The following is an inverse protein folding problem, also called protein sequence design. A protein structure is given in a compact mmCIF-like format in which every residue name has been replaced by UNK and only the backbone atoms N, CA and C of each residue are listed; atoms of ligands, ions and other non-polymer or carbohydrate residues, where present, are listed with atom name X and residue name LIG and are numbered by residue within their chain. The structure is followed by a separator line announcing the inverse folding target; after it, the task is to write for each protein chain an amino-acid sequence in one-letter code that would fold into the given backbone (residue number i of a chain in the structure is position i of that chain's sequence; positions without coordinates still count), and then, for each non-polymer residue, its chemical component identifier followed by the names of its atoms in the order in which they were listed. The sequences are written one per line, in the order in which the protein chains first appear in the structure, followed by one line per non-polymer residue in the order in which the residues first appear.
data_IF_119252923053
#
_entry.id   IF_119252923053
#
_cell.length_a   1.000
_cell.length_b   1.000
_cell.length_c   1.000
_cell.angle_alpha   90.00
_cell.angle_beta   90.00
_cell.angle_gamma   90.00
#
_symmetry.space_group_name_H-M   'P 1'
#
loop_
_entity.id
_entity.type
_entity.pdbx_description
1 polymer ?
#
# COMPACT_ATOMS: atom_id res chain seq x y z
N UNK A 1 16.29 -14.81 10.15
CA UNK A 1 15.74 -13.06 10.00
C UNK A 1 14.05 -12.93 10.25
N UNK A 2 13.90 -12.02 10.71
CA UNK A 2 12.05 -11.95 11.00
C UNK A 2 11.33 -10.96 10.06
N UNK A 3 10.20 -11.11 10.06
CA UNK A 3 9.52 -9.91 9.17
C UNK A 3 8.73 -8.95 10.61
N UNK A 4 8.54 -7.26 10.25
CA UNK A 4 7.70 -6.71 10.98
C UNK A 4 6.96 -5.88 10.17
N UNK A 5 5.62 -6.23 10.06
CA UNK A 5 4.61 -5.42 9.18
C UNK A 5 4.08 -4.58 10.34
N UNK A 6 4.09 -2.81 9.43
CA UNK A 6 3.68 -2.23 10.64
C UNK A 6 2.00 -2.04 9.61
N UNK A 7 1.09 -2.46 10.58
CA UNK A 7 -0.38 -1.66 10.09
C UNK A 7 -1.50 -0.79 10.95
N UNK A 8 -0.75 -0.50 11.78
CA UNK A 8 -1.55 0.34 13.07
C UNK A 8 -1.85 1.97 12.59
N UNK A 9 -2.17 2.03 12.05
CA UNK A 9 -1.89 3.51 11.73
C UNK A 9 -3.42 4.33 11.25
N UNK A 10 -4.43 5.34 11.63
CA UNK A 10 -5.37 5.37 11.39
C UNK A 10 -5.94 5.78 10.01
N UNK A 11 -5.12 5.77 9.35
CA UNK A 11 -5.49 5.99 7.61
C UNK A 11 -6.49 7.47 7.58
N UNK A 12 -6.04 8.25 8.17
CA UNK A 12 -6.76 10.24 8.64
C UNK A 12 -6.96 10.50 6.94
N UNK A 13 -5.79 9.96 5.78
CA UNK A 13 -5.89 10.88 4.73
C UNK A 13 -6.63 10.22 3.58
N UNK A 14 -7.02 8.98 3.74
CA UNK A 14 -7.59 8.20 3.26
C UNK A 14 -9.63 8.30 3.53
N UNK A 15 -9.65 9.12 4.72
CA UNK A 15 -11.54 9.44 4.82
C UNK A 15 -11.78 9.58 3.37
N UNK A 16 -13.24 9.52 3.30
CA UNK A 16 -13.88 8.87 4.18
C UNK A 16 -14.02 7.35 4.15
N UNK A 17 -13.38 6.81 2.88
CA UNK A 17 -13.08 5.25 3.01
C UNK A 17 -12.49 4.97 4.42
N UNK A 18 -11.55 4.88 5.67
CA UNK A 18 -11.11 4.44 6.52
C UNK A 18 -11.89 4.76 7.39
N UNK A 19 -13.44 5.38 7.75
CA UNK A 19 -14.19 5.98 8.52
C UNK A 19 -14.84 4.42 9.37
N UNK A 20 -14.57 3.16 8.07
CA UNK A 20 -15.33 1.80 8.42
C UNK A 20 -14.10 0.64 8.16
N UNK A 21 -13.20 0.74 7.89
CA UNK A 21 -11.98 0.44 7.08
C UNK A 21 -10.35 0.59 7.30
N UNK A 22 -9.62 -0.30 7.61
CA UNK A 22 -8.35 -0.10 8.00
C UNK A 22 -8.03 0.17 6.31
N UNK A 23 -6.92 0.91 6.62
CA UNK A 23 -6.45 1.70 5.33
C UNK A 23 -5.29 1.14 4.21
N UNK A 24 -5.07 0.04 5.51
CA UNK A 24 -3.77 -1.51 4.89
C UNK A 24 -5.18 -2.59 4.24
N UNK A 25 -5.84 -2.42 4.47
CA UNK A 25 -6.99 -3.30 3.82
C UNK A 25 -7.67 -2.80 2.89
N UNK A 26 -7.51 -1.52 2.41
CA UNK A 26 -8.15 -0.61 1.03
C UNK A 26 -7.34 -1.73 -0.11
N UNK A 27 -8.16 -2.06 -1.11
CA UNK A 27 -7.56 -3.04 -2.33
C UNK A 27 -6.68 -2.06 -3.17
N UNK A 28 -5.77 -2.93 -3.85
CA UNK A 28 -4.92 -1.82 -5.52
C UNK A 28 -5.03 -3.88 -6.09
N UNK A 29 -6.17 -3.26 -7.27
CA UNK A 29 -6.10 -4.39 -8.03
C UNK A 29 -7.00 -5.40 -7.59
N UNK A 30 -7.61 -5.53 -6.57
CA UNK A 30 -8.98 -6.25 -5.83
C UNK A 30 -7.99 -6.57 -5.12
N UNK A 31 -7.08 -6.67 -4.54
CA UNK A 31 -6.24 -7.29 -3.16
C UNK A 31 -5.49 -6.49 -2.66
N UNK A 32 -6.05 -6.45 -1.64
CA UNK A 32 -5.70 -5.65 -0.29
C UNK A 32 -3.78 -4.92 0.06
N UNK A 33 -4.37 -4.21 0.30
CA UNK A 33 -2.56 -3.09 0.29
C UNK A 33 -1.26 -4.22 1.22
N UNK A 34 -2.15 -4.36 2.02
CA UNK A 34 -0.81 -5.51 3.23
C UNK A 34 -0.83 -6.91 2.78
N UNK A 35 -1.25 -7.35 1.83
CA UNK A 35 -1.37 -8.60 1.47
C UNK A 35 0.08 -8.57 0.76
N UNK A 36 0.39 -7.13 -0.13
CA UNK A 36 1.71 -7.36 -1.38
C UNK A 36 2.79 -7.45 0.16
N UNK A 37 2.53 -6.53 0.89
CA UNK A 37 3.63 -6.64 2.15
C UNK A 37 4.15 -8.35 2.36
N UNK A 38 3.05 -9.07 3.03
CA UNK A 38 2.99 -10.23 3.44
C UNK A 38 3.84 -11.46 2.36
N UNK A 39 3.48 -11.13 1.07
CA UNK A 39 3.52 -11.75 0.04
C UNK A 39 5.48 -11.32 -0.19
N UNK A 40 5.86 -9.72 -0.78
CA UNK A 40 6.74 -9.64 -0.43
C UNK A 40 8.01 -10.71 0.26
N UNK A 41 7.47 -10.66 1.93
CA UNK A 41 8.54 -11.13 3.08
C UNK A 41 8.33 -12.65 2.46
N UNK A 42 7.56 -13.08 2.65
CA UNK A 42 7.46 -14.98 1.76
C UNK A 42 8.75 -14.83 0.86
N UNK A 43 7.75 -14.37 -0.37
CA UNK A 43 8.58 -14.50 -1.39
C UNK A 43 10.31 -14.20 -1.08
N UNK A 44 10.61 -13.19 -0.52
CA UNK A 44 12.78 -13.09 0.44
C UNK A 44 12.24 -14.23 1.36
N UNK A 45 11.46 -15.24 1.47
CA UNK A 45 12.40 -16.40 2.76
C UNK A 45 11.74 -16.07 4.14
N UNK A 46 11.11 -14.65 4.09
CA UNK A 46 11.10 -14.44 5.59
C UNK A 46 9.71 -15.29 6.29
N UNK A 47 9.70 -16.00 6.50
CA UNK A 47 8.06 -16.55 6.99
C UNK A 47 7.36 -16.70 8.73
N UNK A 48 8.40 -16.10 9.23
CA UNK A 48 7.87 -15.73 10.58
C UNK A 48 7.80 -14.67 10.82
N UNK A 49 6.42 -13.74 10.97
CA UNK A 49 6.16 -12.58 10.55
C UNK A 49 5.23 -11.88 12.17
N UNK A 50 5.74 -11.14 12.55
CA UNK A 50 5.34 -9.80 13.46
C UNK A 50 4.01 -9.01 12.65
N UNK A 51 3.11 -8.75 13.16
CA UNK A 51 2.24 -7.60 12.44
C UNK A 51 1.89 -6.71 13.56
N UNK A 52 2.00 -5.81 13.75
CA UNK A 52 1.95 -4.42 14.29
C UNK A 52 0.05 -3.90 13.96
N UNK A 53 -0.55 -3.96 14.91
CA UNK A 53 -2.10 -3.74 15.08
C UNK A 53 -2.69 -2.77 15.82
N UNK A 54 -3.18 -1.79 15.52
CA UNK A 54 -4.01 -0.77 16.26
C UNK A 54 -5.49 -0.52 16.25
N UNK A 55 -6.43 0.60 16.55
CA UNK A 55 -7.45 0.48 16.52
C UNK A 55 -8.24 -0.39 15.40
N UNK A 56 -7.67 -0.93 14.01
CA UNK A 56 -8.69 -1.62 13.29
C UNK A 56 -8.16 -3.41 13.84
N UNK A 57 -7.36 -3.78 14.80
CA UNK A 57 -6.87 -5.06 15.02
C UNK A 57 -7.76 -5.95 14.54
N UNK A 58 -8.89 -6.18 14.49
CA UNK A 58 -9.61 -7.06 14.54
C UNK A 58 -10.27 -7.15 12.94
N UNK A 59 -10.46 -6.26 12.26
CA UNK A 59 -10.21 -6.55 10.59
C UNK A 59 -9.17 -6.72 10.09
N UNK A 60 -7.75 -6.33 10.54
CA UNK A 60 -6.77 -6.87 9.84
C UNK A 60 -6.36 -8.30 9.94
N UNK A 61 -7.14 -8.79 11.15
CA UNK A 61 -6.47 -10.10 12.15
C UNK A 61 -7.37 -10.95 11.18
N UNK A 62 -8.71 -10.45 11.05
CA UNK A 62 -9.37 -11.27 10.11
C UNK A 62 -9.05 -11.63 8.82
N UNK A 63 -8.69 -10.30 8.60
CA UNK A 63 -8.57 -10.58 6.72
C UNK A 63 -7.11 -11.49 6.67
N UNK A 64 -5.82 -11.14 7.42
CA UNK A 64 -4.84 -12.16 7.52
C UNK A 64 -4.75 -13.57 7.70
N UNK A 65 -5.38 -13.40 8.53
CA UNK A 65 -5.61 -15.21 9.46
C UNK A 65 -4.62 -15.47 10.66
N UNK A 66 -4.00 -16.32 10.07
CA UNK A 66 -2.74 -17.34 10.84
C UNK A 66 -1.74 -17.40 10.11
N UNK A 67 -1.96 -16.49 9.02
CA UNK A 67 -0.86 -16.36 7.97
C UNK A 67 -0.97 -17.40 6.88
N UNK A 68 -1.04 -18.72 7.51
CA UNK A 68 -1.04 -20.17 6.90
C UNK A 68 -1.47 -19.97 5.16
N UNK A 69 -1.99 -19.03 4.79
CA UNK A 69 -2.15 -19.13 3.17
C UNK A 69 -1.83 -18.51 2.66
N UNK A 70 -0.54 -17.77 3.40
CA UNK A 70 0.85 -16.95 2.12
C UNK A 70 1.89 -17.55 2.75
N UNK A 71 1.99 -18.83 3.01
CA UNK A 71 3.31 -19.65 3.74
C UNK A 71 3.63 -19.01 4.90
N UNK A 72 3.24 -18.01 5.85
CA UNK A 72 4.05 -17.44 6.80
C UNK A 72 3.02 -18.30 8.56
N UNK A 73 4.11 -17.46 9.45
CA UNK A 73 3.34 -17.73 10.79
C UNK A 73 3.23 -16.54 11.32
N UNK A 74 2.08 -15.63 11.58
CA UNK A 74 2.00 -14.87 11.77
C UNK A 74 1.78 -14.55 13.61
N UNK A 75 2.66 -13.62 14.08
CA UNK A 75 2.18 -13.23 15.61
C UNK A 75 1.68 -11.92 15.54
N UNK A 76 0.63 -11.28 16.29
CA UNK A 76 -0.18 -10.20 16.56
C UNK A 76 0.57 -9.35 17.28
N UNK A 77 1.03 -8.46 17.15
CA UNK A 77 1.96 -6.97 18.34
C UNK A 77 0.86 -5.74 18.42
N UNK A 78 0.41 -5.88 19.61
CA UNK A 78 -0.31 -4.67 19.88
C UNK A 78 0.53 -3.33 19.90
N UNK A 79 -0.05 -2.40 19.04
CA UNK A 79 0.35 -0.99 19.67
C UNK A 79 -0.60 -0.21 20.07
N UNK A 80 -0.43 0.03 21.39
CA UNK A 80 -1.59 0.72 22.25
C UNK A 80 -1.97 2.07 22.16
N UNK A 81 -1.21 2.45 21.82
CA UNK A 81 -0.84 3.97 21.08
C UNK A 81 0.06 4.36 19.78
N UNK A 82 -0.18 4.87 19.15
CA UNK A 82 0.13 5.57 17.46
C UNK A 82 1.21 6.38 18.22
N UNK A 83 2.45 5.82 18.66
CA UNK A 83 3.78 6.77 18.85
C UNK A 83 4.66 6.51 18.34
N UNK A 84 4.98 6.55 17.04
CA UNK A 84 5.60 6.63 15.68
C UNK A 84 5.97 5.08 15.48
N UNK A 85 7.13 4.87 14.79
CA UNK A 85 7.60 3.88 14.31
C UNK A 85 8.63 3.08 14.76
N UNK A 86 9.45 4.09 15.52
CA UNK A 86 9.96 3.32 16.66
C UNK A 86 9.42 2.51 17.71
N UNK A 87 8.31 3.74 18.00
CA UNK A 87 7.83 2.57 19.11
C UNK A 87 7.40 1.33 18.74
N UNK A 88 6.88 0.86 17.48
CA UNK A 88 6.88 -0.06 17.05
C UNK A 88 7.61 -1.42 17.50
N UNK A 89 8.81 -0.85 17.08
CA UNK A 89 9.95 -2.15 17.51
C UNK A 89 10.60 -2.29 18.65
N UNK A 90 10.27 -1.32 19.39
CA UNK A 90 9.78 -1.37 21.33
C UNK A 90 8.77 -2.30 21.74
N UNK A 91 7.65 -1.99 20.80
CA UNK A 91 6.46 -3.14 21.22
C UNK A 91 6.93 -4.77 20.87
N UNK A 92 7.03 -4.57 19.43
CA UNK A 92 7.89 -5.88 19.12
C UNK A 92 9.00 -6.22 19.30
N UNK A 93 9.72 -5.71 20.54
CA UNK A 93 11.48 -6.34 21.10
C UNK A 93 10.91 -8.01 21.47
N UNK A 94 10.19 -8.64 22.13
CA UNK A 94 10.09 -10.05 23.02
C UNK A 94 9.95 -10.71 21.55
N UNK A 95 9.23 -10.31 20.45
CA UNK A 95 8.93 -11.15 19.40
C UNK A 95 10.49 -11.15 18.53
N UNK A 96 10.72 -9.91 17.91
CA UNK A 96 12.26 -10.03 17.31
C UNK A 96 13.53 -10.45 18.12
N UNK A 97 13.52 -10.68 19.18
CA UNK A 97 14.57 -11.02 20.05
C UNK A 97 15.79 -10.50 19.76
N UNK A 98 16.67 -11.40 19.68
CA UNK A 98 18.09 -10.61 18.90
C UNK A 98 18.44 -10.96 17.35
N UNK A 99 17.06 -11.06 16.59
CA UNK A 99 17.18 -11.75 15.08
C UNK A 99 17.21 -9.98 14.57
N UNK A 100 18.21 -10.53 13.32
CA UNK A 100 18.08 -9.35 12.55
C UNK A 100 16.46 -9.48 11.74
N UNK A 101 16.41 -8.10 11.73
CA UNK A 101 14.73 -8.31 11.14
C UNK A 101 14.29 -7.15 9.37
N UNK A 102 13.31 -7.37 8.99
CA UNK A 102 13.12 -6.29 7.74
C UNK A 102 11.68 -6.07 8.70
N UNK A 103 11.73 -4.47 8.67
CA UNK A 103 10.83 -3.53 9.12
C UNK A 103 9.89 -3.16 7.60
N UNK A 104 8.33 -3.45 7.68
CA UNK A 104 7.63 -2.71 6.06
C UNK A 104 7.21 -1.88 6.65
N UNK A 105 6.47 -0.87 6.10
CA UNK A 105 5.37 -0.14 6.52
C UNK A 105 4.26 -0.70 5.49
N UNK A 106 3.29 -1.27 6.11
CA UNK A 106 2.26 -2.06 5.65
C UNK A 106 0.93 -1.32 4.41
N UNK A 107 1.31 -0.32 4.47
CA UNK A 107 0.93 0.37 2.92
C UNK A 107 1.86 0.89 2.07
N UNK A 108 2.81 0.36 2.01
CA UNK A 108 4.06 0.81 0.76
C UNK A 108 4.00 -0.77 -0.17
N UNK A 109 3.94 0.03 -1.04
CA UNK A 109 4.66 -0.97 -2.54
C UNK A 109 5.59 -0.53 -2.85
N UNK A 110 6.32 -1.65 -3.65
CA UNK A 110 7.65 -1.62 -3.93
C UNK A 110 7.50 -2.63 -5.45
N UNK A 111 8.16 -2.03 -6.86
CA UNK A 111 8.15 -3.00 -7.67
C UNK A 111 9.05 -3.93 -7.28
N UNK A 112 10.76 -3.61 -6.94
CA UNK A 112 11.63 -4.52 -7.58
C UNK A 112 11.32 -5.92 -6.39
N UNK A 113 10.48 -5.67 -5.31
CA UNK A 113 9.58 -6.43 -4.01
C UNK A 113 11.01 -6.42 -2.82
N UNK A 114 11.27 -7.80 -2.19
CA UNK A 114 12.57 -7.22 -0.91
C UNK A 114 14.04 -7.94 -0.72
N UNK A 115 13.67 -9.14 -2.01
CA UNK A 115 14.76 -9.89 -2.42
C UNK A 115 16.02 -9.24 -1.99
N UNK A 116 16.46 -8.46 -3.35
CA UNK A 116 18.11 -7.81 -3.15
C UNK A 116 18.23 -7.39 -1.93
N UNK A 117 17.41 -6.21 -1.58
CA UNK A 117 17.86 -5.90 0.10
C UNK A 117 17.99 -7.09 0.96
N UNK A 118 17.09 -8.35 1.38
CA UNK A 118 17.65 -8.52 1.97
C UNK A 118 18.78 -9.63 1.67
N UNK A 119 18.94 -9.91 0.30
CA UNK A 119 20.10 -10.25 0.21
C UNK A 119 21.56 -9.79 0.61
N UNK A 120 21.39 -8.57 -0.16
CA UNK A 120 23.02 -7.40 0.39
C UNK A 120 22.56 -7.49 1.18
N UNK A 121 21.66 -7.22 2.40
CA UNK A 121 21.75 -6.94 3.78
C UNK A 121 22.49 -8.07 4.42
N UNK A 122 22.24 -9.22 4.11
CA UNK A 122 21.86 -10.68 4.86
C UNK A 122 23.93 -10.77 3.99
N UNK A 123 24.24 -10.12 3.17
CA UNK A 123 25.68 -10.80 2.97
C UNK A 123 27.15 -9.50 3.42
N UNK A 124 26.08 -8.00 3.76
CA UNK A 124 26.96 -7.35 4.36
C UNK A 124 27.00 -7.59 6.14
N UNK A 125 25.76 -8.47 6.82
CA UNK A 125 25.98 -8.73 7.96
C UNK A 125 26.93 -9.80 8.27
N UNK A 126 27.69 -10.68 7.19
CA UNK A 126 28.59 -11.46 7.54
C UNK A 126 30.49 -10.78 7.03
N UNK A 127 30.47 -9.73 7.06
CA UNK A 127 31.37 -8.61 6.53
C UNK A 127 32.12 -8.43 8.37
N UNK A 128 33.32 -8.32 8.16
CA UNK A 128 34.28 -7.68 8.83
C UNK A 128 33.17 -6.44 9.56
N UNK A 129 33.25 -5.48 9.38
CA UNK A 129 32.36 -4.35 10.01
C UNK A 129 30.64 -4.31 9.53
N UNK A 130 29.66 -5.01 9.93
CA UNK A 130 28.45 -5.14 9.90
C UNK A 130 27.27 -4.31 9.87
N UNK A 131 27.15 -4.29 9.35
CA UNK A 131 25.81 -2.79 9.46
C UNK A 131 24.68 -3.22 10.62
N UNK A 132 24.77 -1.91 11.38
CA UNK A 132 23.26 -1.84 12.04
C UNK A 132 22.49 -1.82 11.64
N UNK A 133 21.65 -1.17 10.36
CA UNK A 133 20.86 -1.15 10.10
C UNK A 133 21.09 -0.94 8.30
N UNK A 134 20.50 -1.15 7.39
CA UNK A 134 20.15 -0.86 5.94
C UNK A 134 18.55 -0.48 5.70
N UNK A 135 18.82 1.20 5.04
CA UNK A 135 17.59 2.13 4.49
C UNK A 135 17.85 1.78 3.00
N UNK A 136 16.86 1.51 2.62
CA UNK A 136 16.20 2.36 1.17
C UNK A 136 15.83 3.58 0.59
N UNK A 137 16.60 4.24 -0.10
CA UNK A 137 16.03 6.00 -0.81
C UNK A 137 15.74 5.62 -2.15
N UNK A 138 14.58 6.50 -2.05
CA UNK A 138 14.32 7.29 -3.56
C UNK A 138 14.41 8.44 -3.83
N UNK A 139 14.83 9.20 -4.60
CA UNK A 139 14.46 10.73 -5.13
C UNK A 139 13.02 10.73 -5.14
N UNK A 140 12.94 11.95 -4.39
CA UNK A 140 11.17 12.47 -4.33
C UNK A 140 11.40 13.88 -4.64
N UNK A 141 10.26 14.52 -6.02
CA UNK A 141 10.29 16.32 -6.21
C UNK A 141 10.11 16.71 -4.60
N UNK A 142 9.22 16.00 -3.33
CA UNK A 142 8.47 16.69 -2.09
C UNK A 142 9.47 15.95 -1.20
N UNK A 143 10.69 16.01 -0.77
CA UNK A 143 11.25 15.78 0.60
C UNK A 143 10.48 15.65 1.57
N UNK A 144 9.90 17.46 1.71
CA UNK A 144 9.60 17.75 2.80
C UNK A 144 8.25 16.66 3.96
N UNK A 145 7.92 15.78 2.81
CA UNK A 145 7.26 14.80 3.60
C UNK A 145 7.35 13.66 4.34
N UNK A 146 8.68 12.95 3.75
CA UNK A 146 9.00 12.12 3.75
C UNK A 146 10.38 12.84 5.14
N UNK A 147 11.04 11.01 5.68
CA UNK A 147 11.91 11.46 6.42
C UNK A 147 13.28 10.94 5.09
N UNK A 148 14.20 11.97 5.33
CA UNK A 148 15.23 12.18 4.30
C UNK A 148 16.62 12.28 4.92
N UNK A 149 17.01 11.31 3.69
CA UNK A 149 18.70 11.00 4.30
C UNK A 149 19.72 11.91 3.79
N UNK A 150 21.02 12.42 4.38
CA UNK A 150 22.02 13.49 3.60
C UNK A 150 23.10 12.15 3.16
N UNK A 151 23.47 12.25 2.46
CA UNK A 151 25.01 11.32 2.12
C UNK A 151 25.97 12.62 2.33
N UNK A 152 27.68 11.96 3.10
CA UNK A 152 28.78 12.62 3.05
C UNK A 152 29.37 12.52 1.47
N UNK A 153 30.44 13.02 1.19
CA UNK A 153 31.10 13.02 0.24
C UNK A 153 32.03 11.82 -0.20
N UNK A 154 32.07 10.57 0.82
CA UNK A 154 32.43 9.24 0.23
C UNK A 154 31.09 8.56 0.40
N UNK A 155 29.75 9.02 -0.02
CA UNK A 155 28.84 8.54 -0.58
C UNK A 155 27.90 7.73 0.79
N UNK A 156 27.92 8.06 2.08
CA UNK A 156 27.66 6.83 3.61
C UNK A 156 26.79 8.16 3.99
N UNK A 157 25.71 7.62 4.63
CA UNK A 157 24.64 7.99 4.97
C UNK A 157 24.81 8.68 6.69
N UNK A 158 25.34 10.03 6.79
CA UNK A 158 25.76 11.16 7.40
C UNK A 158 24.30 11.62 8.24
N UNK A 159 23.41 12.03 7.63
CA UNK A 159 22.12 12.91 8.95
C UNK A 159 20.69 12.01 8.19
N UNK A 160 19.98 11.91 9.02
CA UNK A 160 18.56 11.67 8.74
C UNK A 160 17.82 12.60 9.51
N UNK A 161 16.74 13.45 8.70
CA UNK A 161 15.91 14.45 9.16
C UNK A 161 14.33 14.02 8.88
N UNK A 162 13.71 13.75 9.75
CA UNK A 162 12.26 13.62 9.89
C UNK A 162 11.26 14.79 9.34
N UNK A 163 10.86 14.59 8.17
CA UNK A 163 9.76 16.20 7.59
C UNK A 163 10.64 16.98 7.88
N UNK A 164 11.80 17.31 7.45
CA UNK A 164 12.45 18.58 7.11
C UNK A 164 11.78 19.65 7.06
N UNK A 165 11.45 21.19 7.72
CA UNK A 165 10.77 22.22 6.85
C UNK A 165 12.34 22.15 5.91
N UNK A 166 12.91 22.73 5.58
CA UNK A 166 14.59 22.86 4.33
C UNK A 166 14.97 21.16 4.87
N UNK A 167 14.88 20.77 3.49
CA UNK A 167 15.39 19.17 3.13
C UNK A 167 17.14 19.61 2.41
N UNK A 168 17.66 18.10 3.30
CA UNK A 168 19.13 18.16 3.32
C UNK A 168 19.54 17.77 1.33
N UNK A 169 18.78 17.20 1.50
CA UNK A 169 18.61 16.17 0.15
C UNK A 169 17.17 16.26 -0.65
N UNK A 170 16.99 15.45 -1.72
CA UNK A 170 15.89 14.66 -2.17
C UNK A 170 15.60 13.28 -2.15
N UNK A 171 16.26 12.89 -0.91
CA UNK A 171 16.62 11.15 -1.17
C UNK A 171 15.43 11.11 0.14
N UNK A 172 14.31 10.88 -0.27
CA UNK A 172 13.71 9.61 0.79
C UNK A 172 13.69 8.86 0.99
N UNK A 173 13.67 8.37 2.56
CA UNK A 173 13.55 6.83 2.94
C UNK A 173 11.98 6.46 2.33
N UNK A 174 12.15 5.38 2.12
CA UNK A 174 11.09 4.15 1.37
C UNK A 174 10.76 3.54 2.75
N UNK A 175 9.50 3.42 2.98
CA UNK A 175 9.46 2.52 3.86
C UNK A 175 9.41 0.87 4.40
N UNK A 176 10.82 0.59 3.98
CA UNK A 176 11.12 -0.87 3.93
C UNK A 176 12.56 -0.32 4.68
N UNK A 177 12.76 -1.18 5.96
CA UNK A 177 14.34 -0.65 6.65
C UNK A 177 14.59 -2.49 7.08
N UNK A 178 16.15 -2.68 7.39
CA UNK A 178 16.49 -4.17 7.31
C UNK A 178 17.55 -3.31 8.61
N UNK A 179 17.35 -4.48 9.90
CA UNK A 179 17.94 -3.85 11.25
C UNK A 179 18.70 -4.94 11.59
N UNK A 180 19.75 -4.85 12.29
CA UNK A 180 20.34 -5.91 13.45
C UNK A 180 19.61 -5.53 14.77
N UNK A 181 19.95 -6.30 15.63
CA UNK A 181 19.45 -6.37 17.65
C UNK A 181 20.02 -4.97 17.84
N UNK A 182 20.87 -4.14 17.26
CA UNK A 182 21.83 -3.10 17.80
C UNK A 182 20.57 -1.72 17.85
N UNK A 183 19.11 -2.03 17.14
CA UNK A 183 18.14 -1.01 16.75
C UNK A 183 17.59 -0.95 17.96
N UNK A 184 17.29 -2.49 18.95
CA UNK A 184 17.13 -2.16 20.64
C UNK A 184 17.18 -0.99 21.37
N UNK A 185 18.74 -0.86 21.33
CA UNK A 185 19.54 0.50 22.13
C UNK A 185 18.95 1.47 21.13
N UNK A 186 18.74 1.90 20.42
CA UNK A 186 18.57 3.24 19.78
C UNK A 186 17.12 3.48 20.02
N UNK A 187 16.29 2.69 20.14
CA UNK A 187 15.01 3.18 20.07
C UNK A 187 14.24 3.17 21.84
N UNK A 188 15.45 2.43 22.35
CA UNK A 188 15.11 2.88 24.13
C UNK A 188 16.13 4.36 24.49
N UNK A 189 16.54 4.26 23.31
CA UNK A 189 17.59 5.90 23.65
C UNK A 189 17.31 7.07 23.17
N UNK A 190 15.97 7.22 22.24
CA UNK A 190 15.56 8.07 21.77
C UNK A 190 14.39 8.67 22.54
N UNK A 191 14.15 10.39 22.33
CA UNK A 191 12.90 10.94 22.87
C UNK A 191 12.05 11.19 21.81
N UNK A 192 11.03 11.42 22.51
CA UNK A 192 9.33 11.70 21.37
C UNK A 192 9.87 13.31 20.76
N UNK A 193 9.57 13.50 19.01
CA UNK A 193 9.88 14.21 18.56
C UNK A 193 8.86 15.39 19.11
N UNK A 194 9.07 16.30 18.01
CA UNK A 194 7.71 17.75 18.53
C UNK A 194 6.59 17.32 17.70
N UNK A 195 6.79 16.28 16.92
CA UNK A 195 5.48 15.49 16.56
C UNK A 195 4.69 14.43 17.77
N UNK A 196 5.38 14.24 18.86
CA UNK A 196 5.49 13.53 20.09
C UNK A 196 5.60 11.77 20.09
N UNK A 197 6.01 11.84 18.66
CA UNK A 197 6.30 10.26 18.16
C UNK A 197 7.77 9.68 18.36
N UNK A 198 8.40 9.06 18.31
CA UNK A 198 9.46 8.19 18.29
C UNK A 198 9.65 7.72 17.03
N UNK A 199 10.11 8.39 16.41
CA UNK A 199 10.61 9.03 15.31
C UNK A 199 11.86 7.47 14.60
N UNK A 200 11.40 6.63 13.60
CA UNK A 200 12.72 5.93 13.06
C UNK A 200 13.50 6.27 12.50
N UNK A 201 13.75 7.32 11.74
CA UNK A 201 15.05 8.12 11.67
C UNK A 201 15.78 8.66 12.85
N UNK A 202 15.26 9.32 13.98
CA UNK A 202 16.14 9.62 15.04
C UNK A 202 16.88 8.70 15.69
N UNK A 203 15.98 7.05 15.89
CA UNK A 203 16.87 5.34 16.32
C UNK A 203 17.80 5.84 15.00
N UNK A 204 17.52 5.68 13.54
CA UNK A 204 18.79 5.45 12.73
C UNK A 204 20.35 6.57 12.94
N UNK A 205 19.68 7.97 12.94
CA UNK A 205 20.44 8.57 13.29
C UNK A 205 21.17 8.23 14.28
N UNK A 206 20.62 8.15 15.57
CA UNK A 206 21.30 7.46 16.87
C UNK A 206 22.33 6.42 16.50
N UNK A 207 22.18 5.55 15.71
CA UNK A 207 23.05 4.08 15.83
C UNK A 207 24.48 5.04 14.74
N UNK A 208 23.98 5.76 14.19
CA UNK A 208 25.41 6.63 13.27
C UNK A 208 26.09 7.37 14.20
N UNK A 209 25.75 8.11 15.21
CA UNK A 209 26.16 8.67 15.86
C UNK A 209 27.09 8.23 17.16
N UNK A 210 26.31 6.62 17.31
CA UNK A 210 26.97 5.43 18.32
C UNK A 210 28.06 5.15 17.32
N UNK A 211 28.39 5.64 15.97
CA UNK A 211 29.78 5.10 15.42
C UNK A 211 29.09 3.37 14.70
N UNK A 212 27.84 3.14 14.46
CA UNK A 212 27.27 2.55 13.66
C UNK A 212 27.95 2.30 12.29
N UNK A 213 27.85 1.67 11.64
CA UNK A 213 27.81 1.65 9.98
C UNK A 213 26.07 1.54 9.53
N UNK A 214 25.37 2.53 8.32
CA UNK A 214 24.29 2.64 8.05
C UNK A 214 24.44 2.37 7.08
N UNK A 215 24.11 1.29 6.18
CA UNK A 215 23.82 0.84 4.23
C UNK A 215 22.88 1.57 4.06
N UNK A 216 22.81 2.18 3.01
CA UNK A 216 21.88 2.29 2.01
C UNK A 216 22.23 1.74 0.34
N UNK A 217 20.61 1.81 -0.42
CA UNK A 217 20.40 1.63 -1.44
C UNK A 217 19.57 2.34 -2.16
N UNK A 218 20.18 2.43 -3.53
CA UNK A 218 18.89 3.41 -4.23
C UNK A 218 17.95 2.55 -4.76
N UNK A 219 16.44 2.90 -4.55
CA UNK A 219 15.64 2.00 -5.03
C UNK A 219 15.55 2.08 -6.40
N UNK A 220 15.27 1.29 -7.08
CA UNK A 220 15.33 0.27 -8.64
C UNK A 220 13.63 0.34 -8.87
N UNK A 221 13.32 1.07 -9.63
CA UNK A 221 12.18 1.15 -10.62
C UNK A 221 10.82 2.03 -9.07
N UNK A 222 9.59 1.61 -9.10
CA UNK A 222 8.75 2.64 -8.20
C UNK A 222 8.68 2.29 -6.94
N UNK A 223 7.94 3.03 -6.06
CA UNK A 223 7.55 3.36 -4.86
C UNK A 223 6.47 4.37 -4.72
N UNK A 224 4.94 3.51 -4.14
CA UNK A 224 4.48 4.59 -3.60
C UNK A 224 3.44 4.13 -2.12
N UNK A 225 3.41 5.62 -1.37
CA UNK A 225 2.60 5.21 -0.27
C UNK A 225 1.20 5.55 -0.49
N UNK A 226 0.60 4.21 -0.10
CA UNK A 226 -0.61 4.42 -1.04
C UNK A 226 -2.03 4.85 0.48
N UNK A 227 -1.02 5.92 0.86
CA UNK A 227 -1.97 6.32 2.26
C UNK A 227 -2.44 7.54 1.91
N UNK A 228 -2.77 7.94 0.62
CA UNK A 228 -3.63 9.12 0.23
C UNK A 228 -4.29 8.38 -1.40
N UNK A 229 -5.05 9.19 -1.64
CA UNK A 229 -6.00 8.81 -3.01
C UNK A 229 -5.28 8.35 -4.28
N UNK A 230 -4.74 9.75 -5.12
CA UNK A 230 -3.93 9.75 -6.10
C UNK A 230 -2.55 8.88 -5.95
N UNK A 231 -1.66 8.37 -4.90
CA UNK A 231 -0.93 7.41 -4.89
C UNK A 231 -1.67 6.15 -5.18
N UNK A 232 -2.58 5.99 -4.15
CA UNK A 232 -3.70 4.67 -4.28
C UNK A 232 -3.99 4.20 -5.63
N UNK A 233 -4.35 5.29 -6.59
CA UNK A 233 -4.93 4.73 -7.79
C UNK A 233 -3.63 4.57 -9.27
N UNK A 234 -2.31 5.39 -8.50
CA UNK A 234 -1.24 5.11 -9.58
C UNK A 234 -0.70 3.82 -8.92
N UNK A 235 -1.04 3.27 -7.70
CA UNK A 235 -0.76 2.21 -7.64
C UNK A 235 -1.28 0.63 -7.95
N UNK A 236 -2.94 1.20 -8.11
CA UNK A 236 -3.59 0.88 -8.77
C UNK A 236 -3.36 0.24 -10.25
N UNK A 237 -2.91 1.26 -10.84
CA UNK A 237 -2.55 1.68 -12.26
C UNK A 237 -1.51 0.77 -12.89
N UNK A 238 -0.53 0.63 -11.73
CA UNK A 238 0.68 0.02 -11.69
C UNK A 238 0.94 -1.40 -11.33
N UNK A 239 0.26 -1.75 -10.56
CA UNK A 239 -0.29 -3.35 -10.41
C UNK A 239 -1.25 -4.22 -11.86
N UNK A 240 -2.39 -2.92 -11.95
CA UNK A 240 -2.72 -3.90 -13.49
C UNK A 240 -2.46 -4.08 -14.77
N UNK A 241 -1.70 -2.90 -14.97
CA UNK A 241 -0.95 -2.94 -16.15
C UNK A 241 0.46 -4.47 -15.90
N UNK A 242 0.52 -5.07 -15.03
CA UNK A 242 0.96 -6.28 -14.88
C UNK A 242 0.43 -7.45 -14.91
N UNK A 243 -1.10 -7.13 -15.21
CA UNK A 243 -1.87 -8.49 -14.94
C UNK A 243 -1.99 -9.10 -16.81
N UNK A 244 -1.90 -10.08 -16.61
CA UNK A 244 -2.43 -11.22 -17.61
C UNK A 244 -3.45 -11.50 -18.10
N UNK A 245 -4.20 -11.56 -19.15
CA UNK A 245 -5.66 -12.00 -19.57
C UNK A 245 -6.04 -12.70 -19.70
N UNK A 246 -7.15 -12.93 -18.76
CA UNK A 246 -7.80 -14.09 -17.88
C UNK A 246 -9.44 -13.98 -17.74
N UNK A 247 -10.07 -14.65 -18.21
CA UNK A 247 -11.61 -14.56 -18.17
C UNK A 247 -11.92 -16.05 -17.44
N UNK A 248 -12.58 -16.29 -16.38
CA UNK A 248 -13.18 -17.58 -15.25
C UNK A 248 -14.91 -17.10 -15.20
N UNK A 249 -15.17 -15.88 -15.22
CA UNK A 249 -16.85 -15.62 -15.18
C UNK A 249 -17.36 -15.77 -17.10
N UNK A 250 -18.22 -14.87 -17.17
CA UNK A 250 -19.38 -14.88 -18.55
C UNK A 250 -18.96 -13.29 -19.07
N UNK A 251 -18.31 -13.78 -20.20
CA UNK A 251 -18.41 -12.19 -21.35
C UNK A 251 -19.38 -12.84 -22.50
N UNK A 252 -20.42 -12.00 -22.94
CA UNK A 252 -21.24 -12.31 -23.84
C UNK A 252 -20.48 -11.86 -24.95
N UNK A 253 -21.43 -12.42 -25.70
CA UNK A 253 -20.92 -11.88 -27.71
C UNK A 253 -20.67 -10.62 -28.28
N UNK A 254 -21.78 -9.64 -27.31
CA UNK A 254 -21.80 -8.29 -27.26
C UNK A 254 -20.92 -7.44 -27.35
N UNK A 255 -19.71 -7.88 -26.50
CA UNK A 255 -18.65 -7.52 -25.45
C UNK A 255 -17.59 -6.96 -25.92
N UNK A 256 -17.10 -5.96 -26.21
CA UNK A 256 -16.08 -5.51 -26.82
C UNK A 256 -15.02 -5.70 -25.95
N UNK A 257 -13.80 -6.60 -25.83
CA UNK A 257 -12.29 -6.46 -24.89
C UNK A 257 -11.45 -5.84 -25.77
N UNK A 258 -10.92 -4.72 -25.07
CA UNK A 258 -9.55 -4.26 -25.92
C UNK A 258 -8.02 -4.59 -24.98
N UNK A 259 -7.69 -4.94 -24.83
CA UNK A 259 -5.98 -5.07 -23.91
C UNK A 259 -6.06 -6.25 -22.53
N UNK A 260 -5.18 -6.03 -21.57
CA UNK A 260 -5.46 -6.56 -20.59
C UNK A 260 -6.51 -6.65 -19.56
N UNK A 261 -7.54 -7.96 -19.53
CA UNK A 261 -8.91 -8.27 -18.84
C UNK A 261 -8.69 -8.77 -17.75
N UNK A 262 -8.66 -8.91 -16.50
CA UNK A 262 -9.63 -9.89 -15.51
C UNK A 262 -10.60 -10.19 -15.50
N UNK A 263 -11.39 -11.18 -15.72
CA UNK A 263 -13.06 -11.12 -15.26
C UNK A 263 -13.05 -12.72 -14.40
N UNK A 264 -13.05 -12.17 -12.53
CA UNK A 264 -13.42 -13.70 -12.08
C UNK A 264 -14.48 -14.29 -12.03
N UNK A 265 -14.39 -15.47 -11.17
CA UNK A 265 -15.42 -16.03 -11.27
C UNK A 265 -16.78 -15.98 -10.55
N UNK A 266 -17.96 -16.15 -11.59
CA UNK A 266 -19.09 -15.92 -11.35
C UNK A 266 -19.71 -13.92 -11.58
N UNK A 267 -18.56 -13.19 -12.11
CA UNK A 267 -18.83 -12.56 -12.71
C UNK A 267 -19.35 -11.94 -14.13
N UNK A 268 -20.56 -11.19 -14.32
CA UNK A 268 -20.71 -11.21 -15.57
C UNK A 268 -20.35 -10.51 -16.52
N UNK A 269 -20.26 -9.88 -17.57
CA UNK A 269 -20.36 -8.76 -18.57
C UNK A 269 -20.97 -8.73 -20.13
N UNK A 270 -22.03 -8.14 -19.79
CA UNK A 270 -23.15 -7.96 -20.88
C UNK A 270 -23.29 -6.52 -22.18
N UNK A 271 -22.76 -6.78 -23.52
CA UNK A 271 -23.12 -5.59 -24.05
C UNK A 271 -21.68 -4.29 -23.41
N UNK A 272 -20.98 -4.80 -23.01
CA UNK A 272 -19.85 -3.87 -22.53
C UNK A 272 -18.55 -3.54 -23.52
N UNK A 273 -17.85 -2.26 -23.22
CA UNK A 273 -16.73 -2.39 -23.61
C UNK A 273 -15.51 -2.06 -22.84
N UNK A 274 -15.41 -2.87 -22.53
CA UNK A 274 -13.97 -3.44 -21.59
C UNK A 274 -12.46 -2.95 -22.55
N UNK A 275 -11.60 -1.89 -21.77
CA UNK A 275 -10.59 -1.37 -22.09
C UNK A 275 -9.41 -1.71 -20.96
N UNK A 276 -8.42 -2.57 -21.44
CA UNK A 276 -7.93 -2.80 -20.61
C UNK A 276 -6.43 -1.67 -19.92
N UNK A 277 -6.00 -1.78 -19.16
CA UNK A 277 -5.69 -2.90 -17.92
C UNK A 277 -7.69 -2.90 -17.18
N UNK A 278 -7.97 -3.88 -17.02
CA UNK A 278 -9.14 -3.59 -15.87
C UNK A 278 -9.24 -5.20 -14.92
N UNK A 279 -9.12 -5.15 -13.92
CA UNK A 279 -10.01 -6.59 -13.26
C UNK A 279 -11.61 -6.32 -12.87
N UNK A 280 -12.07 -7.25 -13.05
CA UNK A 280 -13.75 -7.24 -12.58
C UNK A 280 -13.51 -8.52 -11.62
N UNK A 281 -14.24 -7.98 -10.27
CA UNK A 281 -14.36 -9.46 -9.23
C UNK A 281 -15.16 -9.93 -9.32
N UNK A 282 -15.47 -10.80 -8.58
CA UNK A 282 -16.10 -12.09 -8.44
C UNK A 282 -17.40 -11.58 -8.36
N UNK A 283 -18.27 -12.44 -8.88
CA UNK A 283 -20.14 -11.99 -9.07
C UNK A 283 -19.75 -10.76 -9.12
N UNK A 284 -19.05 -9.58 -9.91
CA UNK A 284 -19.72 -8.32 -10.27
C UNK A 284 -20.41 -8.51 -11.54
N UNK A 285 -21.37 -7.94 -11.86
CA UNK A 285 -22.18 -7.28 -12.97
C UNK A 285 -21.87 -6.42 -13.33
N UNK A 286 -21.80 -6.06 -15.09
CA UNK A 286 -22.06 -5.05 -15.67
C UNK A 286 -22.21 -5.00 -17.22
N UNK A 287 -23.24 -3.97 -17.42
CA UNK A 287 -24.16 -4.08 -18.27
C UNK A 287 -24.50 -2.89 -18.98
N UNK A 288 -24.03 -3.19 -20.87
CA UNK A 288 -24.01 -1.25 -21.18
C UNK A 288 -22.97 -0.50 -20.80
N UNK A 289 -22.00 -1.10 -20.41
CA UNK A 289 -20.99 0.17 -19.41
C UNK A 289 -19.75 -0.01 -20.36
N UNK A 290 -18.96 1.01 -20.53
CA UNK A 290 -17.64 1.27 -21.04
C UNK A 290 -16.87 1.04 -19.78
N UNK A 291 -15.87 0.12 -19.43
CA UNK A 291 -15.16 -0.19 -18.02
C UNK A 291 -13.56 0.13 -18.64
N UNK A 292 -12.92 0.75 -18.00
CA UNK A 292 -11.47 1.14 -18.13
C UNK A 292 -11.13 2.41 -19.42
N UNK A 293 -9.48 2.60 -19.09
CA UNK A 293 -8.66 1.80 -18.63
C UNK A 293 -8.47 2.31 -17.12
N UNK A 294 -7.28 1.64 -16.55
CA UNK A 294 -7.00 1.48 -14.86
C UNK A 294 -8.31 1.01 -13.91
N UNK A 295 -8.98 0.34 -14.35
CA UNK A 295 -9.76 0.14 -13.34
C UNK A 295 -10.29 -0.95 -12.99
N UNK A 296 -10.45 -1.25 -11.22
CA UNK A 296 -10.71 -2.34 -10.04
C UNK A 296 -11.72 -2.07 -9.88
N UNK A 297 -12.93 -3.43 -10.06
CA UNK A 297 -14.28 -3.29 -9.89
C UNK A 297 -14.30 -4.44 -9.09
N UNK A 298 -14.37 -4.04 -7.76
CA UNK A 298 -14.38 -5.05 -6.50
C UNK A 298 -15.33 -6.34 -7.21
N UNK A 299 -15.44 -6.92 -6.10
CA UNK A 299 -16.05 -8.18 -5.73
C UNK A 299 -18.30 -7.94 -5.65
N UNK A 300 -18.77 -8.65 -6.30
CA UNK A 300 -20.28 -8.08 -6.27
C UNK A 300 -21.03 -7.06 -6.88
N UNK A 301 -19.68 -5.80 -7.58
CA UNK A 301 -20.26 -4.55 -7.77
C UNK A 301 -21.21 -4.49 -8.91
N UNK A 302 -22.10 -3.51 -9.03
CA UNK A 302 -22.78 -3.19 -10.47
C UNK A 302 -22.77 -2.33 -11.14
N UNK A 303 -22.14 -2.48 -12.43
CA UNK A 303 -22.17 -1.27 -13.42
C UNK A 303 -23.18 -0.96 -14.57
N UNK A 304 -24.22 -0.24 -14.52
CA UNK A 304 -25.35 -0.45 -15.72
C UNK A 304 -25.21 1.02 -16.35
N UNK A 305 -24.69 0.99 -18.03
CA UNK A 305 -25.22 2.46 -18.70
C UNK A 305 -24.07 3.28 -18.67
N UNK A 306 -23.12 2.80 -17.73
CA UNK A 306 -22.11 3.85 -17.28
C UNK A 306 -20.30 3.78 -17.59
N UNK A 307 -19.89 5.16 -17.71
CA UNK A 307 -18.70 4.93 -18.20
C UNK A 307 -17.52 4.95 -16.48
N UNK A 308 -16.56 4.54 -16.40
CA UNK A 308 -15.92 3.87 -15.30
C UNK A 308 -14.13 4.24 -16.15
N UNK A 309 -13.29 5.13 -15.55
CA UNK A 309 -12.28 5.11 -16.13
C UNK A 309 -11.14 5.42 -15.15
N UNK A 310 -10.19 5.00 -15.03
CA UNK A 310 -9.02 5.09 -13.48
C UNK A 310 -9.49 5.10 -12.48
N UNK A 311 -10.28 4.04 -11.64
CA UNK A 311 -10.72 4.40 -10.47
C UNK A 311 -10.42 2.56 -9.93
N UNK A 312 -10.71 3.16 -8.99
CA UNK A 312 -11.01 1.44 -7.93
C UNK A 312 -12.68 1.44 -7.19
N UNK A 313 -13.15 0.90 -7.54
CA UNK A 313 -14.65 0.44 -6.97
C UNK A 313 -14.53 -0.65 -5.96
N UNK A 314 -14.74 -0.18 -4.44
CA UNK A 314 -15.00 -1.56 -3.27
C UNK A 314 -16.48 -2.20 -3.47
N UNK A 315 -16.19 -3.47 -2.90
CA UNK A 315 -17.02 -4.62 -2.95
C UNK A 315 -18.13 -4.03 -2.94
N UNK A 316 -19.43 -4.87 -3.47
CA UNK A 316 -20.46 -4.14 -3.83
C UNK A 316 -21.13 -2.89 -4.27
N UNK A 317 -20.29 -2.05 -4.59
CA UNK A 317 -20.40 -0.68 -5.12
C UNK A 317 -21.23 -0.99 -6.37
N UNK A 318 -22.35 0.17 -6.78
CA UNK A 318 -23.20 0.48 -7.94
C UNK A 318 -23.63 1.54 -8.09
N UNK A 319 -23.00 1.22 -10.09
CA UNK A 319 -22.51 3.00 -10.74
C UNK A 319 -23.77 2.91 -11.69
N UNK A 320 -25.03 3.15 -11.74
CA UNK A 320 -26.00 3.47 -12.61
C UNK A 320 -25.82 4.61 -13.37
N UNK A 321 -26.48 4.82 -14.71
CA UNK A 321 -26.47 6.03 -15.04
C UNK A 321 -25.54 6.87 -15.42
N UNK A 322 -24.02 6.99 -15.16
CA UNK A 322 -23.16 7.22 -14.84
C UNK A 322 -22.99 7.63 -16.35
N UNK A 323 -22.58 9.03 -16.74
CA UNK A 323 -22.00 8.86 -18.37
C UNK A 323 -20.89 9.20 -18.15
N UNK A 324 -20.15 9.46 -17.04
CA UNK A 324 -18.26 9.09 -17.18
C UNK A 324 -18.17 9.77 -15.57
N UNK A 325 -17.23 8.93 -15.11
CA UNK A 325 -16.80 8.25 -13.35
C UNK A 325 -15.46 8.13 -13.65
N UNK A 326 -14.20 9.08 -13.51
CA UNK A 326 -12.95 9.12 -13.30
C UNK A 326 -12.19 9.56 -12.20
N UNK A 327 -10.66 9.04 -12.20
CA UNK A 327 -10.32 9.13 -11.28
C UNK A 327 -10.84 9.01 -9.72
N UNK A 328 -11.71 7.99 -9.29
CA UNK A 328 -12.10 7.76 -7.93
C UNK A 328 -12.13 6.74 -7.35
N UNK A 329 -12.55 6.91 -6.11
CA UNK A 329 -11.98 5.73 -5.18
C UNK A 329 -13.89 5.71 -4.42
N UNK A 330 -14.40 4.54 -4.58
CA UNK A 330 -15.69 4.28 -4.19
C UNK A 330 -15.92 3.13 -3.48
N UNK A 331 -16.79 3.64 -2.05
CA UNK A 331 -16.45 2.77 -1.03
C UNK A 331 -17.53 1.76 -1.16
N UNK A 332 -17.26 1.07 -0.60
CA UNK A 332 -17.91 -0.47 0.05
C UNK A 332 -19.78 -0.26 -0.08
N UNK A 333 -20.79 -1.19 -1.16
CA UNK A 333 -21.86 -0.66 -0.88
C UNK A 333 -22.42 0.47 -1.62
N UNK A 334 -21.86 1.93 -1.50
CA UNK A 334 -21.96 2.82 -1.83
C UNK A 334 -22.52 2.76 -3.56
N UNK A 335 -23.93 3.69 -3.68
CA UNK A 335 -24.41 3.70 -4.93
C UNK A 335 -24.13 5.00 -5.59
N UNK A 336 -24.07 4.85 -6.36
CA UNK A 336 -24.01 6.55 -7.48
C UNK A 336 -25.20 6.44 -8.34
N UNK A 337 -25.70 7.37 -8.44
CA UNK A 337 -26.74 7.31 -9.70
C UNK A 337 -26.97 8.64 -10.41
N UNK A 338 -26.99 8.31 -11.81
CA UNK A 338 -26.80 9.83 -12.69
C UNK A 338 -28.42 9.63 -13.10
N UNK A 339 -28.90 10.82 -13.90
CA UNK A 339 -29.60 11.62 -14.18
C UNK A 339 -30.53 10.26 -15.39
N UNK A 340 -31.98 9.77 -14.95
CA UNK A 340 -32.33 8.55 -15.83
C UNK A 340 -32.35 8.99 -17.46
N UNK A 341 -31.83 8.22 -18.08
CA UNK A 341 -31.91 8.17 -19.32
C UNK A 341 -30.33 9.11 -20.18
N UNK A 342 -29.17 9.12 -19.89
CA UNK A 342 -27.48 9.01 -19.45
C UNK A 342 -28.07 10.18 -20.54
N UNK A 343 -28.30 11.51 -20.14
CA UNK A 343 -27.82 12.88 -20.64
C UNK A 343 -26.36 13.10 -20.81
N UNK A 344 -26.01 13.46 -21.75
CA UNK A 344 -24.58 14.23 -22.15
C UNK A 344 -23.69 14.71 -21.26
N UNK A 345 -22.93 14.42 -20.35
CA UNK A 345 -22.22 15.71 -19.42
C UNK A 345 -21.88 16.91 -19.99
N UNK A 346 -22.68 17.84 -19.66
CA UNK A 346 -22.30 18.90 -20.03
C UNK A 346 -21.35 20.07 -19.85
N UNK A 347 -19.88 18.82 -19.49
CA UNK A 347 -18.44 18.90 -19.38
C UNK A 347 -17.96 17.62 -19.84
N UNK A 348 -16.64 17.95 -20.22
CA UNK A 348 -15.84 16.65 -20.95
C UNK A 348 -15.24 16.27 -19.74
N UNK A 349 -15.30 16.81 -18.50
CA UNK A 349 -14.65 16.89 -16.88
C UNK A 349 -15.67 15.53 -16.59
N UNK A 350 -15.25 14.28 -16.53
CA UNK A 350 -15.64 13.06 -15.73
C UNK A 350 -16.34 13.62 -14.28
N UNK A 351 -17.12 13.46 -14.02
CA UNK A 351 -17.40 12.50 -11.91
C UNK A 351 -15.99 12.30 -11.42
N UNK A 352 -15.57 12.97 -10.47
CA UNK A 352 -14.52 12.47 -9.59
C UNK A 352 -15.24 12.54 -8.21
N UNK A 353 -14.61 11.32 -7.62
CA UNK A 353 -15.01 11.44 -6.62
C UNK A 353 -14.65 10.33 -5.42
N UNK A 354 -14.39 10.82 -4.09
CA UNK A 354 -13.92 10.05 -3.23
C UNK A 354 -14.52 9.79 -1.88
N UNK A 355 -15.38 8.81 -1.89
CA UNK A 355 -17.04 8.51 -0.98
C UNK A 355 -16.55 7.16 -0.35
N UNK A 356 -17.04 7.34 0.89
CA UNK A 356 -17.14 6.16 2.10
C UNK A 356 -17.84 4.94 1.49
N UNK A 357 -17.80 4.10 2.52
CA UNK A 357 -19.02 2.66 2.30
C UNK A 357 -20.38 3.41 3.07
N UNK A 358 -21.46 2.66 2.22
CA UNK A 358 -23.04 2.76 2.39
C UNK A 358 -23.31 4.20 2.05
N UNK A 359 -22.85 4.83 1.30
CA UNK A 359 -23.15 6.41 0.45
C UNK A 359 -24.13 5.79 -0.78
N UNK A 360 -25.26 6.68 -0.67
CA UNK A 360 -26.09 7.27 -1.40
C UNK A 360 -25.90 8.42 -2.47
N UNK A 361 -25.40 8.57 -3.60
CA UNK A 361 -24.99 9.72 -4.63
C UNK A 361 -26.05 10.27 -6.14
N UNK A 362 -26.44 11.10 -5.71
CA UNK A 362 -27.29 11.19 -6.48
C UNK A 362 -26.81 12.53 -8.05
N UNK A 363 -26.25 12.17 -8.94
CA UNK A 363 -25.47 13.46 -9.45
C UNK A 363 -26.56 14.18 -10.80
#
# INVERSE_FOLDING_TARGET
MKGLILSGGRGTRLRPITYTSAKQLVPVANKPVLFYAVEDMVAAGITDLGIIVGETADEVMAAVGDGSRFGAAVTWIHQPEPLGLAHCVRVARDFLGQDDFVMYLGDNMLEQGLQPLVDSFTAARAAEDPPAASILLSEVPDPHRFGVARLDDDGRVAELVEKPADPPSNLALVGVYLFSPAVHEAVASIEPSARGELEITDAIDWLIDQGHTVHHELLEGWWLDTGKKDPLLESNQRVLESLEHRVEGSVDAATHVDGPVVVEAGATVVGCRLVGPVVVGEGAHLEAAVVGPDVAVGARCRIERSSVEHSVLLDGARIVDVPRLVESLVGRGTVVEGPAGGGRPSSDRGVRLMVGDDCVIEL
#
